data_IF_698261579766
#
_entry.id   IF_698261579766
#
_cell.length_a   1.000
_cell.length_b   1.000
_cell.length_c   1.000
_cell.angle_alpha   90.00
_cell.angle_beta   90.00
_cell.angle_gamma   90.00
#
_symmetry.space_group_name_H-M   'P 1'
#
loop_
_entity.id
_entity.type
_entity.pdbx_description
1 polymer ?
#
# COMPACT_ATOMS: atom_id res chain seq x y z
N UNK A 1 10.82 -46.70 -15.23
CA UNK A 1 10.21 -45.80 -14.39
C UNK A 1 10.74 -44.48 -14.00
N UNK A 2 9.99 -43.73 -14.80
CA UNK A 2 10.35 -42.10 -15.00
C UNK A 2 9.67 -41.15 -13.82
N UNK A 3 10.53 -40.93 -13.07
CA UNK A 3 9.91 -39.68 -12.14
C UNK A 3 9.61 -38.24 -13.03
N UNK A 4 8.71 -38.52 -12.79
CA UNK A 4 7.51 -37.27 -13.10
C UNK A 4 8.51 -36.09 -12.18
N UNK A 5 9.31 -34.95 -13.10
CA UNK A 5 9.29 -33.94 -12.22
C UNK A 5 8.18 -32.96 -12.40
N UNK A 6 8.05 -32.70 -11.46
CA UNK A 6 6.93 -31.66 -11.07
C UNK A 6 7.13 -29.83 -11.80
N UNK A 7 6.60 -29.58 -12.43
CA UNK A 7 7.32 -28.52 -13.02
C UNK A 7 7.26 -27.28 -12.14
N UNK A 8 8.54 -27.22 -12.52
CA UNK A 8 9.08 -25.61 -11.34
C UNK A 8 7.85 -24.70 -11.98
N UNK A 9 7.20 -23.95 -10.77
CA UNK A 9 6.35 -22.64 -11.43
C UNK A 9 7.35 -21.58 -12.07
N UNK A 10 7.24 -21.35 -13.50
CA UNK A 10 8.17 -20.48 -14.34
C UNK A 10 8.73 -18.91 -13.74
N UNK A 11 9.61 -18.79 -13.95
CA UNK A 11 10.72 -17.51 -13.27
C UNK A 11 9.78 -16.88 -14.66
N UNK A 12 8.87 -16.02 -13.94
CA UNK A 12 8.16 -14.80 -14.08
C UNK A 12 9.02 -13.68 -15.08
N UNK A 13 9.19 -13.10 -15.90
CA UNK A 13 10.39 -12.55 -16.92
C UNK A 13 9.75 -11.15 -16.19
N UNK A 14 10.96 -10.38 -15.88
CA UNK A 14 11.10 -8.66 -15.41
C UNK A 14 9.93 -8.14 -16.33
N UNK A 15 8.90 -7.20 -15.63
CA UNK A 15 8.38 -6.53 -16.61
C UNK A 15 6.78 -7.16 -16.92
N UNK A 16 6.19 -8.08 -16.63
CA UNK A 16 5.03 -8.77 -16.65
C UNK A 16 4.12 -8.69 -15.69
N UNK A 17 3.29 -7.85 -15.74
CA UNK A 17 2.06 -7.95 -14.63
C UNK A 17 1.23 -9.27 -14.42
N UNK A 18 1.36 -9.47 -13.06
CA UNK A 18 0.47 -10.45 -12.78
C UNK A 18 -0.52 -10.56 -14.12
N UNK A 19 -0.87 -12.07 -14.62
CA UNK A 19 -1.96 -11.87 -15.49
C UNK A 19 -3.22 -11.81 -15.43
N UNK A 20 -3.85 -11.64 -14.27
CA UNK A 20 -4.75 -11.14 -13.63
C UNK A 20 -4.97 -9.71 -13.34
N UNK A 21 -4.27 -9.37 -13.04
CA UNK A 21 -4.09 -8.24 -12.55
C UNK A 21 -4.64 -6.74 -13.19
N UNK A 22 -5.63 -6.41 -12.81
CA UNK A 22 -6.04 -5.25 -13.62
C UNK A 22 -5.16 -3.69 -13.75
N UNK A 23 -4.34 -3.36 -12.84
CA UNK A 23 -3.20 -2.61 -12.88
C UNK A 23 -1.89 -3.32 -12.01
N UNK A 24 -0.69 -2.62 -12.12
CA UNK A 24 0.29 -2.85 -11.91
C UNK A 24 0.25 -2.14 -10.45
N UNK A 25 0.89 -2.99 -9.32
CA UNK A 25 1.33 -2.46 -7.80
C UNK A 25 2.32 -1.13 -8.21
N UNK A 26 3.17 -1.27 -9.17
CA UNK A 26 3.82 0.11 -9.74
C UNK A 26 3.37 1.42 -9.78
N UNK A 27 2.77 1.14 -10.70
CA UNK A 27 1.41 2.13 -11.27
C UNK A 27 0.12 3.23 -10.32
N UNK A 28 0.14 1.70 -9.39
CA UNK A 28 -0.56 2.73 -8.09
C UNK A 28 0.17 3.38 -7.31
N UNK A 29 1.82 2.90 -6.52
CA UNK A 29 2.44 3.21 -6.00
C UNK A 29 3.36 4.68 -6.51
N UNK A 30 3.11 4.66 -7.89
CA UNK A 30 3.69 6.04 -8.48
C UNK A 30 2.97 7.04 -8.96
N UNK A 31 1.66 7.00 -8.69
CA UNK A 31 0.58 7.64 -8.88
C UNK A 31 0.68 9.39 -7.92
N UNK A 32 1.44 8.74 -6.54
CA UNK A 32 2.18 9.91 -5.82
C UNK A 32 2.80 9.74 -4.82
N UNK A 33 3.44 11.08 -4.10
CA UNK A 33 4.60 10.07 -3.28
C UNK A 33 4.40 9.56 -1.70
N UNK A 34 3.05 9.96 -1.45
CA UNK A 34 2.57 9.66 -0.34
C UNK A 34 0.97 9.13 -0.41
N UNK A 35 1.00 7.74 0.13
CA UNK A 35 -0.03 7.29 0.76
C UNK A 35 -0.99 7.32 2.27
N UNK A 36 -1.64 7.98 2.06
CA UNK A 36 -2.62 7.91 3.43
C UNK A 36 -2.62 6.66 4.37
N UNK A 37 -2.24 6.49 5.35
CA UNK A 37 -2.77 5.56 5.72
C UNK A 37 -4.04 5.73 6.95
N UNK A 38 -5.19 4.86 6.55
CA UNK A 38 -6.62 5.62 7.37
C UNK A 38 -7.00 4.14 8.03
N UNK A 39 -7.32 5.32 9.04
CA UNK A 39 -8.18 4.36 9.94
C UNK A 39 -9.53 5.56 10.08
N UNK A 40 -10.86 4.50 9.80
CA UNK A 40 -12.28 5.43 10.00
C UNK A 40 -12.52 4.69 11.19
N UNK A 41 -12.77 5.44 12.05
CA UNK A 41 -13.44 5.54 13.18
C UNK A 41 -15.28 5.57 12.54
N UNK A 42 -15.65 6.33 12.07
CA UNK A 42 -16.90 6.69 12.21
C UNK A 42 -16.97 6.99 10.38
N UNK A 43 -18.22 5.96 9.82
CA UNK A 43 -18.36 6.00 8.66
C UNK A 43 -18.95 7.35 7.71
N UNK A 44 -19.67 8.07 8.31
CA UNK A 44 -19.76 9.40 8.00
C UNK A 44 -18.26 10.61 7.94
N UNK A 45 -17.37 9.93 8.49
CA UNK A 45 -15.98 10.64 7.83
C UNK A 45 -15.43 10.49 6.90
N UNK A 46 -15.64 8.55 6.21
CA UNK A 46 -15.08 8.26 5.19
C UNK A 46 -15.50 9.25 4.16
N UNK A 47 -16.49 9.76 3.44
CA UNK A 47 -16.71 10.24 1.95
C UNK A 47 -15.67 11.75 2.56
N UNK A 48 -16.19 12.91 2.97
CA UNK A 48 -15.80 13.99 3.42
C UNK A 48 -13.81 14.05 3.56
N UNK A 49 -13.58 12.89 4.27
CA UNK A 49 -12.17 12.62 4.06
C UNK A 49 -11.44 12.50 2.72
N UNK A 50 -11.86 11.48 1.95
CA UNK A 50 -11.76 11.20 0.63
C UNK A 50 -11.36 12.04 -0.14
N UNK A 51 -12.52 12.65 0.02
CA UNK A 51 -12.75 14.21 -1.07
C UNK A 51 -11.24 15.19 -0.17
N UNK A 52 -11.67 15.59 1.07
CA UNK A 52 -10.18 16.08 1.34
C UNK A 52 -9.15 15.95 1.28
N UNK A 53 -8.54 14.51 0.65
CA UNK A 53 -7.51 14.18 -0.14
C UNK A 53 -7.14 14.36 -1.13
N UNK A 54 -8.08 14.30 -1.76
CA UNK A 54 -7.77 14.39 -3.34
C UNK A 54 -7.68 16.02 -3.82
N UNK A 55 -8.86 16.62 -3.11
CA UNK A 55 -8.35 18.12 -3.44
C UNK A 55 -7.29 18.51 -2.92
N UNK A 56 -6.38 17.71 -1.51
CA UNK A 56 -4.70 18.35 -1.45
C UNK A 56 -3.98 17.51 -2.84
N UNK A 57 -4.46 16.84 -3.24
CA UNK A 57 -3.92 15.87 -4.63
C UNK A 57 -3.36 15.02 -4.40
N UNK A 58 -3.57 14.17 -3.14
CA UNK A 58 -3.53 12.49 -2.57
C UNK A 58 -4.86 11.55 -3.73
N UNK A 59 -3.98 11.18 -4.55
CA UNK A 59 -5.14 10.39 -5.03
C UNK A 59 -5.26 8.70 -4.81
N UNK A 60 -4.31 8.40 -4.23
CA UNK A 60 -4.34 6.95 -3.75
C UNK A 60 -4.37 6.44 -2.27
N UNK A 61 -5.67 5.98 -1.63
CA UNK A 61 -5.86 5.80 -0.06
C UNK A 61 -6.15 4.98 0.50
N UNK A 62 -5.56 4.11 1.19
CA UNK A 62 -5.08 3.06 1.89
C UNK A 62 -6.23 2.84 3.15
N UNK A 63 -7.33 2.36 2.86
CA UNK A 63 -8.28 2.10 4.04
C UNK A 63 -8.07 1.32 4.65
N UNK A 64 -7.62 0.81 5.86
CA UNK A 64 -6.78 -0.33 6.81
C UNK A 64 -8.46 -0.90 7.60
N UNK A 65 -8.25 -2.27 7.62
CA UNK A 65 -9.63 -3.32 8.04
C UNK A 65 -9.02 -3.30 9.53
N UNK A 66 -9.12 -2.19 10.36
CA UNK A 66 -8.73 -2.19 11.68
C UNK A 66 -9.94 -1.34 12.52
N UNK A 67 -11.41 -1.49 11.85
CA UNK A 67 -12.19 -1.06 12.66
C UNK A 67 -13.76 -1.28 12.07
N UNK A 68 -14.87 -1.95 12.78
CA UNK A 68 -15.36 -2.25 12.53
C UNK A 68 -16.45 -1.92 10.88
N UNK A 69 -16.15 -0.27 11.12
CA UNK A 69 -16.61 0.16 9.77
C UNK A 69 -16.03 0.39 8.08
N UNK A 70 -14.97 -0.17 8.92
CA UNK A 70 -13.73 -0.26 7.72
C UNK A 70 -14.37 -0.90 6.18
N UNK A 71 -15.00 -1.99 5.68
CA UNK A 71 -15.53 -2.25 4.63
C UNK A 71 -16.27 -1.34 4.04
N UNK A 72 -17.28 -0.70 4.89
CA UNK A 72 -18.14 0.33 4.93
C UNK A 72 -18.09 1.72 4.40
N UNK A 73 -16.88 1.89 5.26
CA UNK A 73 -16.26 3.45 4.10
C UNK A 73 -15.38 2.92 3.53
N UNK A 74 -14.59 1.82 2.92
CA UNK A 74 -14.27 1.45 1.61
C UNK A 74 -15.17 1.41 0.63
N UNK A 75 -16.17 0.95 1.02
CA UNK A 75 -17.46 0.92 -0.40
C UNK A 75 -17.96 2.06 -0.73
N UNK A 76 -17.99 3.05 0.22
CA UNK A 76 -18.58 4.35 0.64
C UNK A 76 -17.56 5.18 -0.32
N UNK A 77 -16.15 5.25 -0.03
CA UNK A 77 -15.29 6.16 -0.75
C UNK A 77 -15.28 5.74 -2.53
N UNK A 78 -15.12 4.36 -2.72
CA UNK A 78 -15.02 3.53 -4.14
C UNK A 78 -16.43 4.16 -4.96
N UNK A 79 -17.34 4.02 -4.23
CA UNK A 79 -18.37 4.95 -4.94
C UNK A 79 -18.55 6.19 -5.19
N UNK A 80 -18.61 6.90 -4.20
CA UNK A 80 -18.90 8.35 -4.08
C UNK A 80 -17.40 9.34 -4.46
N UNK A 81 -16.34 8.89 -4.33
CA UNK A 81 -15.07 9.59 -4.79
C UNK A 81 -14.23 9.01 -6.27
N UNK A 82 -15.34 8.59 -6.88
CA UNK A 82 -14.37 8.15 -8.29
C UNK A 82 -12.88 8.94 -8.88
N UNK A 83 -12.89 9.89 -8.47
CA UNK A 83 -10.80 10.36 -8.56
C UNK A 83 -9.87 9.77 -7.83
N UNK A 84 -10.40 8.59 -6.79
CA UNK A 84 -9.53 8.47 -5.46
C UNK A 84 -9.01 7.24 -6.12
N UNK A 85 -8.20 6.59 -5.83
CA UNK A 85 -7.55 4.58 -6.19
C UNK A 85 -7.56 4.41 -4.83
N UNK A 86 -9.11 3.92 -4.16
CA UNK A 86 -9.03 3.39 -2.93
C UNK A 86 -8.89 1.58 -3.22
N UNK A 87 -7.80 1.64 -1.62
CA UNK A 87 -7.22 0.42 -1.69
C UNK A 87 -7.49 -0.27 -0.31
N UNK A 88 -7.41 -1.40 0.16
CA UNK A 88 -7.46 -2.13 1.09
C UNK A 88 -6.13 -2.13 1.88
N UNK A 89 -6.45 -1.81 3.23
CA UNK A 89 -4.64 -2.03 4.25
C UNK A 89 -5.42 -2.75 5.13
N UNK A 90 -4.26 -3.44 5.94
CA UNK A 90 -4.50 -4.66 7.25
C UNK A 90 -5.33 -5.96 6.57
N UNK A 91 -5.14 -6.82 5.25
CA UNK A 91 -5.13 -7.25 4.72
C UNK A 91 -4.73 -8.68 5.20
N UNK A 92 -4.81 -9.51 6.08
CA UNK A 92 -4.21 -10.81 6.83
C UNK A 92 -4.22 -11.81 6.23
N UNK A 93 -5.33 -12.53 5.31
CA UNK A 93 -5.36 -13.58 5.36
C UNK A 93 -6.39 -13.90 4.07
N UNK A 94 -6.46 -14.71 3.19
CA UNK A 94 -7.18 -14.81 1.74
C UNK A 94 -8.57 -14.66 1.65
N UNK A 95 -9.21 -14.83 2.75
CA UNK A 95 -10.60 -14.48 2.97
C UNK A 95 -10.80 -13.06 2.87
N UNK A 96 -10.30 -12.10 3.85
CA UNK A 96 -10.48 -10.70 3.90
C UNK A 96 -9.45 -10.26 2.17
N UNK A 97 -8.70 -10.96 1.51
CA UNK A 97 -8.49 -10.64 0.32
C UNK A 97 -9.80 -10.54 -0.64
N UNK A 98 -10.62 -11.90 -0.30
CA UNK A 98 -11.69 -12.05 -1.48
C UNK A 98 -12.43 -11.14 -0.93
N UNK A 99 -12.48 -10.55 0.26
CA UNK A 99 -13.93 -9.64 0.71
C UNK A 99 -13.70 -8.18 0.17
N UNK A 100 -12.34 -7.86 0.31
CA UNK A 100 -12.22 -6.09 -0.04
C UNK A 100 -12.08 -6.67 -1.93
N UNK A 101 -11.40 -7.45 -2.51
CA UNK A 101 -11.57 -7.61 -3.88
C UNK A 101 -13.16 -7.44 -4.59
N UNK A 102 -13.94 -8.59 -3.50
CA UNK A 102 -15.86 -8.31 -4.21
C UNK A 102 -15.89 -6.65 -3.72
N UNK A 103 -15.73 -6.01 -2.76
CA UNK A 103 -15.73 -4.67 -2.21
C UNK A 103 -15.24 -3.58 -3.44
N UNK A 104 -14.44 -4.24 -3.79
CA UNK A 104 -14.08 -3.20 -5.68
C UNK A 104 -12.73 -2.68 -5.09
N UNK A 105 -12.15 -2.98 -4.17
CA UNK A 105 -10.79 -2.55 -3.77
C UNK A 105 -9.89 -2.61 -4.90
N UNK A 106 -8.88 -1.40 -5.55
CA UNK A 106 -8.37 -1.45 -6.34
C UNK A 106 -7.27 -1.87 -6.27
N UNK A 107 -6.48 -2.02 -4.84
CA UNK A 107 -5.20 -2.07 -4.56
C UNK A 107 -5.36 -3.04 -3.26
N UNK A 108 -4.59 -3.61 -2.58
CA UNK A 108 -4.14 -4.44 -0.97
C UNK A 108 -3.20 -4.45 -0.83
N UNK A 109 -3.42 -4.06 0.51
CA UNK A 109 -1.94 -3.70 1.44
C UNK A 109 -1.85 -4.89 2.44
N UNK A 110 -0.70 -5.75 2.79
CA UNK A 110 -1.00 -6.41 3.85
C UNK A 110 0.37 -5.84 4.79
N UNK A 111 0.75 -6.61 6.10
CA UNK A 111 1.30 -5.38 7.30
C UNK A 111 2.83 -6.59 6.94
N UNK A 112 2.26 -8.13 6.48
CA UNK A 112 3.50 -8.99 6.46
C UNK A 112 2.94 -10.05 5.46
N UNK A 113 3.91 -11.32 5.31
CA UNK A 113 3.81 -12.17 4.52
C UNK A 113 3.32 -13.42 4.80
N UNK A 114 2.16 -14.04 4.09
CA UNK A 114 2.30 -15.54 4.44
C UNK A 114 1.77 -16.18 2.85
N UNK A 115 2.59 -17.81 3.10
CA UNK A 115 2.47 -18.33 1.31
C UNK A 115 0.72 -18.35 1.01
N UNK A 116 -0.20 -18.37 1.87
CA UNK A 116 -1.26 -18.51 1.65
C UNK A 116 -2.28 -17.50 1.24
N UNK A 117 -1.57 -16.01 1.42
CA UNK A 117 -1.89 -14.74 1.24
C UNK A 117 -1.05 -14.43 0.19
N UNK A 118 0.22 -14.41 -0.59
CA UNK A 118 0.48 -14.48 -1.64
C UNK A 118 0.09 -15.29 -2.71
N UNK A 119 -0.10 -16.52 -2.22
CA UNK A 119 -1.13 -17.23 -3.79
C UNK A 119 -2.37 -16.98 -3.92
N UNK A 120 -3.03 -16.56 -2.98
CA UNK A 120 -4.53 -16.05 -3.14
C UNK A 120 -4.63 -14.56 -4.38
N UNK A 121 -3.15 -14.04 -3.88
CA UNK A 121 -3.54 -12.66 -4.59
C UNK A 121 -2.82 -12.86 -6.10
N UNK A 122 -1.96 -13.27 -5.98
CA UNK A 122 -1.58 -13.70 -7.69
C UNK A 122 -2.16 -14.56 -8.66
N UNK A 123 -3.19 -15.08 -7.87
CA UNK A 123 -4.27 -16.11 -8.89
C UNK A 123 -5.52 -14.82 -8.56
N UNK A 124 -5.18 -13.56 -7.95
CA UNK A 124 -6.85 -12.63 -8.00
C UNK A 124 -6.40 -11.87 -8.91
N UNK A 125 -7.70 -11.03 -9.23
CA UNK A 125 -7.43 -9.43 -9.98
C UNK A 125 -6.65 -8.38 -9.59
N UNK A 126 -6.79 -8.35 -8.16
CA UNK A 126 -6.29 -7.09 -7.62
C UNK A 126 -4.48 -7.05 -7.08
N UNK A 127 -3.89 -5.73 -7.38
CA UNK A 127 -2.70 -5.98 -6.56
C UNK A 127 -2.39 -6.06 -5.42
N UNK A 128 -1.57 -6.68 -4.61
CA UNK A 128 -1.10 -7.27 -3.07
C UNK A 128 0.10 -6.33 -3.29
N UNK A 129 0.38 -5.76 -2.50
CA UNK A 129 1.48 -5.00 -2.02
C UNK A 129 1.88 -5.17 -0.47
N UNK A 130 2.69 -6.15 -0.17
CA UNK A 130 2.56 -7.34 0.80
C UNK A 130 3.89 -6.66 1.43
N UNK A 131 3.64 -6.26 3.18
CA UNK A 131 4.25 -6.55 4.40
C UNK A 131 5.70 -7.03 4.31
N UNK A 132 7.12 -6.30 4.46
CA UNK A 132 8.11 -6.74 5.25
C UNK A 132 8.73 -6.51 6.06
N UNK A 133 9.33 -7.06 6.93
CA UNK A 133 10.52 -6.68 7.52
C UNK A 133 11.48 -7.22 7.56
N UNK A 134 12.01 -8.27 6.93
CA UNK A 134 12.90 -9.13 6.77
C UNK A 134 13.56 -9.47 4.88
N UNK A 135 15.04 -9.51 4.92
CA UNK A 135 15.28 -10.29 3.19
C UNK A 135 14.27 -11.95 3.66
N UNK A 136 14.43 -12.32 4.39
CA UNK A 136 13.68 -13.72 4.29
C UNK A 136 11.84 -13.44 3.82
N UNK A 137 11.61 -12.39 4.37
CA UNK A 137 10.57 -12.38 3.61
C UNK A 137 10.13 -11.82 2.05
N UNK A 138 10.95 -10.75 1.87
CA UNK A 138 11.23 -10.10 0.64
C UNK A 138 11.76 -11.30 -0.45
N UNK A 139 12.37 -12.42 0.25
CA UNK A 139 12.42 -13.04 -1.16
C UNK A 139 11.35 -13.94 -1.14
N UNK A 140 10.26 -14.51 -0.28
CA UNK A 140 9.57 -15.37 -0.10
C UNK A 140 8.36 -14.02 -1.00
N UNK A 141 8.12 -13.25 -0.79
CA UNK A 141 7.52 -12.47 -1.85
C UNK A 141 7.60 -12.23 -3.69
N UNK A 142 9.42 -12.67 -3.56
CA UNK A 142 9.79 -12.39 -5.03
C UNK A 142 9.48 -14.05 -5.72
N UNK A 143 9.56 -15.03 -4.91
CA UNK A 143 9.40 -16.26 -5.50
C UNK A 143 8.02 -16.12 -6.55
N UNK A 144 7.09 -15.68 -5.70
CA UNK A 144 5.48 -15.55 -6.26
C UNK A 144 5.69 -14.19 -8.03
N UNK A 145 6.79 -13.70 -7.76
CA UNK A 145 6.90 -12.63 -8.77
C UNK A 145 6.89 -11.23 -8.77
N UNK A 146 6.74 -10.96 -7.02
CA UNK A 146 6.36 -9.21 -6.72
C UNK A 146 7.60 -8.72 -6.98
N UNK A 147 7.69 -7.77 -6.69
CA UNK A 147 8.87 -6.41 -6.96
C UNK A 147 8.44 -5.40 -5.98
N UNK A 148 6.72 -5.19 -6.03
CA UNK A 148 6.67 -3.91 -4.80
C UNK A 148 6.55 -4.23 -3.41
N UNK A 149 7.15 -4.13 -2.17
CA UNK A 149 6.48 -4.23 -0.81
C UNK A 149 6.17 -3.03 0.03
N UNK A 150 5.87 -3.35 0.87
CA UNK A 150 5.65 -2.20 1.95
C UNK A 150 6.63 -2.40 2.89
N UNK A 151 7.57 -1.70 3.18
CA UNK A 151 8.53 -1.94 4.26
C UNK A 151 7.93 -1.22 5.71
N UNK A 152 7.32 -2.58 6.37
CA UNK A 152 7.16 -1.92 7.83
C UNK A 152 7.11 -2.75 8.89
N UNK A 153 7.54 -2.25 9.99
CA UNK A 153 7.54 -0.42 10.43
C UNK A 153 8.71 0.14 10.10
N UNK A 154 8.65 0.54 8.94
CA UNK A 154 9.79 1.76 8.57
C UNK A 154 10.75 1.62 9.82
N UNK A 155 10.73 2.93 10.83
CA UNK A 155 11.67 3.48 11.44
C UNK A 155 12.16 2.17 12.17
N UNK A 156 11.55 1.18 12.91
CA UNK A 156 11.62 0.64 13.81
C UNK A 156 12.94 -0.24 13.30
N UNK A 157 12.33 -1.09 11.56
CA UNK A 157 13.09 -1.73 11.29
C UNK A 157 14.49 -1.05 10.48
N UNK A 158 15.35 -0.12 11.12
CA UNK A 158 16.12 0.33 10.38
C UNK A 158 16.14 1.42 9.44
N UNK A 159 14.59 1.90 9.21
CA UNK A 159 14.88 2.89 7.98
C UNK A 159 15.44 3.50 7.07
N UNK A 160 15.97 4.55 6.83
CA UNK A 160 16.39 4.69 5.49
C UNK A 160 17.76 4.07 5.17
N UNK A 161 18.42 3.94 6.40
CA UNK A 161 19.72 2.72 6.42
C UNK A 161 19.33 1.34 5.87
N UNK A 162 18.63 0.90 6.79
CA UNK A 162 17.99 -0.43 6.29
C UNK A 162 17.65 -0.37 5.07
N UNK A 163 17.03 -0.10 4.25
CA UNK A 163 16.46 0.21 3.04
C UNK A 163 17.73 0.43 1.62
N UNK A 164 18.70 1.12 1.99
CA UNK A 164 19.81 1.48 1.46
C UNK A 164 20.41 -0.19 1.55
N UNK A 165 20.59 -0.77 2.71
CA UNK A 165 21.38 -2.03 2.39
C UNK A 165 20.79 -3.11 1.84
N UNK A 166 19.35 -3.46 2.03
CA UNK A 166 18.61 -4.02 1.45
C UNK A 166 18.57 -3.89 -0.52
N UNK A 167 18.65 -2.30 -0.68
CA UNK A 167 18.96 -2.25 -2.08
C UNK A 167 19.76 -2.56 -2.61
N UNK A 168 20.90 -2.97 -2.08
CA UNK A 168 22.08 -3.49 -2.68
C UNK A 168 22.23 -4.99 -3.61
N UNK A 169 21.53 -5.98 -2.81
CA UNK A 169 21.58 -7.18 -3.07
C UNK A 169 20.36 -6.84 -3.94
N UNK A 170 19.52 -6.56 -3.92
CA UNK A 170 17.97 -6.67 -4.56
C UNK A 170 17.44 -5.02 -5.24
N UNK A 171 18.24 -4.92 -6.10
CA UNK A 171 18.36 -3.71 -7.15
C UNK A 171 16.77 -3.43 -8.01
N UNK A 172 16.49 -4.73 -8.33
CA UNK A 172 15.20 -4.43 -8.60
C UNK A 172 13.55 -4.64 -8.21
N UNK A 173 13.88 -4.71 -6.59
CA UNK A 173 12.98 -4.41 -5.83
C UNK A 173 12.29 -2.83 -5.56
N UNK A 174 11.31 -2.45 -5.18
CA UNK A 174 10.62 -1.56 -5.01
C UNK A 174 9.55 -1.58 -3.72
N UNK A 175 9.97 0.02 -3.19
CA UNK A 175 9.35 -0.06 -1.38
C UNK A 175 8.56 1.16 -1.61
N UNK A 176 7.42 0.74 -0.96
CA UNK A 176 6.64 1.84 0.01
C UNK A 176 6.80 1.66 2.02
N UNK A 177 7.82 2.47 2.48
CA UNK A 177 8.05 2.20 3.77
C UNK A 177 6.82 3.05 4.40
N UNK A 178 6.46 2.30 5.44
CA UNK A 178 5.38 2.74 6.34
C UNK A 178 5.55 2.61 7.86
N UNK A 179 5.23 3.47 8.40
CA UNK A 179 5.60 3.41 10.11
C UNK A 179 6.81 3.96 10.58
N UNK A 180 6.31 5.05 11.71
CA UNK A 180 7.05 6.08 12.43
C UNK A 180 7.39 7.04 11.12
N UNK A 181 6.65 7.16 9.99
CA UNK A 181 7.46 8.51 8.89
C UNK A 181 6.25 9.73 9.58
N UNK A 182 7.24 10.98 9.20
CA UNK A 182 6.27 11.78 9.08
C UNK A 182 6.59 13.19 8.39
N UNK A 183 6.26 14.66 8.50
CA UNK A 183 7.12 15.32 7.72
C UNK A 183 8.11 15.76 7.66
N UNK A 184 8.45 14.98 8.98
CA UNK A 184 10.20 15.73 9.26
C UNK A 184 11.36 14.33 8.29
N UNK A 185 10.65 13.64 8.14
CA UNK A 185 11.89 12.30 7.58
C UNK A 185 11.32 11.68 6.18
N UNK A 186 10.36 12.26 5.87
CA UNK A 186 9.49 11.72 4.78
C UNK A 186 10.53 11.63 3.44
N UNK A 187 10.41 13.09 3.30
CA UNK A 187 11.77 13.22 2.22
C UNK A 187 13.11 12.24 2.00
N UNK A 188 13.69 12.13 3.12
CA UNK A 188 15.28 11.12 2.98
C UNK A 188 14.30 9.67 2.74
N UNK A 189 13.39 9.21 2.75
CA UNK A 189 12.72 7.93 1.85
C UNK A 189 12.85 8.23 0.77
N UNK A 190 11.93 9.50 0.31
CA UNK A 190 11.62 9.34 -0.96
C UNK A 190 12.66 9.65 -2.10
N UNK A 191 13.92 10.00 -1.23
CA UNK A 191 15.22 10.14 -2.08
C UNK A 191 16.03 9.00 -2.72
N UNK A 192 15.89 7.92 -2.06
CA UNK A 192 16.20 6.66 -2.39
C UNK A 192 15.68 5.86 -3.55
N UNK A 193 16.38 5.52 -4.91
CA UNK A 193 15.76 5.19 -5.65
C UNK A 193 15.14 3.92 -5.70
N UNK A 194 15.11 3.30 -5.03
CA UNK A 194 14.09 1.90 -4.42
C UNK A 194 12.40 2.49 -3.79
N UNK A 195 12.61 3.88 -3.59
CA UNK A 195 11.49 3.78 -2.86
C UNK A 195 10.44 4.95 -3.93
N UNK A 196 9.07 4.20 -4.45
CA UNK A 196 8.06 4.91 -5.17
C UNK A 196 7.25 5.69 -4.24
N UNK A 197 6.90 5.29 -2.95
CA UNK A 197 6.12 6.62 -2.33
C UNK A 197 6.50 6.11 -0.82
N UNK A 198 5.96 6.69 -0.23
CA UNK A 198 5.80 6.70 1.74
C UNK A 198 3.97 6.40 1.94
N UNK A 199 4.22 5.84 3.29
CA UNK A 199 2.59 5.13 3.72
C UNK A 199 2.71 6.17 4.88
N UNK A 200 1.99 6.99 5.27
CA UNK A 200 1.69 7.87 6.73
C UNK A 200 0.37 8.12 6.63
N UNK A 201 0.39 8.60 8.06
CA UNK A 201 -1.14 8.76 9.02
C UNK A 201 -0.99 10.06 9.15
N UNK A 202 -0.15 10.90 9.06
CA UNK A 202 0.06 12.40 9.73
C UNK A 202 -0.93 13.19 8.78
N UNK A 203 -1.64 12.78 7.42
CA UNK A 203 -2.32 13.41 6.66
C UNK A 203 -4.11 13.51 7.24
N UNK A 204 -4.00 12.78 8.17
CA UNK A 204 -5.42 12.40 8.59
C UNK A 204 -5.09 12.51 10.23
N UNK A 205 -5.16 13.97 11.09
CA UNK A 205 -4.98 13.75 12.15
C UNK A 205 -6.10 13.40 13.34
N UNK A 206 -6.27 12.67 14.13
CA UNK A 206 -7.87 12.15 14.48
C UNK A 206 -8.32 13.61 15.18
N UNK A 207 -7.45 14.88 15.90
CA UNK A 207 -8.52 15.90 16.00
C UNK A 207 -9.00 16.53 14.79
N UNK A 208 -8.46 16.22 13.60
CA UNK A 208 -8.99 17.05 12.59
C UNK A 208 -10.47 16.38 12.16
N UNK A 209 -10.46 15.22 12.02
CA UNK A 209 -11.49 14.27 12.07
C UNK A 209 -12.42 14.20 12.62
N UNK A 210 -12.00 14.34 14.29
CA UNK A 210 -12.95 14.13 15.07
C UNK A 210 -13.79 16.03 15.20
N UNK A 211 -13.32 16.89 14.56
CA UNK A 211 -14.16 18.49 14.24
C UNK A 211 -14.51 18.48 13.02
N UNK A 212 -14.24 17.72 12.19
CA UNK A 212 -14.54 17.53 10.84
C UNK A 212 -13.56 18.54 10.00
N UNK A 213 -12.37 19.03 9.95
CA UNK A 213 -11.61 20.17 9.60
C UNK A 213 -10.97 19.14 8.40
N UNK A 214 -12.00 19.31 7.79
CA UNK A 214 -11.41 18.83 6.10
C UNK A 214 -10.25 19.96 5.13
N UNK A 215 -10.55 21.05 5.47
CA UNK A 215 -9.28 21.47 4.86
C UNK A 215 -8.50 21.32 5.66
N UNK A 216 -8.13 21.14 6.59
CA UNK A 216 -6.68 21.14 7.60
C UNK A 216 -6.54 19.90 6.31
N UNK A 217 -7.45 18.76 6.53
CA UNK A 217 -6.71 17.63 5.66
C UNK A 217 -6.21 17.70 4.27
N UNK A 218 -7.33 18.64 3.70
CA UNK A 218 -6.53 19.04 2.43
C UNK A 218 -5.18 19.82 2.15
N UNK A 219 -5.06 20.72 2.98
CA UNK A 219 -3.87 21.35 3.52
C UNK A 219 -2.49 20.42 3.59
N UNK A 220 -2.65 19.24 4.45
CA UNK A 220 -1.66 18.53 4.73
C UNK A 220 -1.44 18.10 3.43
N UNK A 221 -2.37 17.27 3.03
CA UNK A 221 -1.90 16.66 1.65
C UNK A 221 -1.45 17.17 0.60
N UNK A 222 -1.72 18.62 0.47
CA UNK A 222 -1.06 19.12 -0.41
C UNK A 222 0.09 19.45 0.14
N UNK A 223 0.45 19.83 1.20
CA UNK A 223 1.92 20.34 1.95
C UNK A 223 2.82 18.76 1.48
N UNK A 224 2.26 17.94 1.57
CA UNK A 224 3.17 16.67 1.42
C UNK A 224 3.04 16.55 0.02
N UNK A 225 2.44 16.82 -1.03
CA UNK A 225 2.81 16.51 -2.45
C UNK A 225 3.59 17.54 -3.14
N UNK A 226 3.24 18.81 -2.48
CA UNK A 226 4.58 19.86 -2.91
C UNK A 226 6.02 19.93 -2.69
N UNK A 227 6.20 19.14 -1.56
CA UNK A 227 7.34 19.38 -0.35
C UNK A 227 8.44 18.48 -0.92
N UNK A 228 7.65 17.63 -2.40
CA UNK A 228 8.38 16.41 -2.98
C UNK A 228 8.95 17.21 -4.56
N UNK A 229 8.88 18.30 -4.67
CA UNK A 229 8.65 18.86 -5.81
C UNK A 229 11.03 19.82 -5.83
#
# INVERSE_FOLDING_TARGET
>A
MLHDRAANPGVIKQGEVMKNWKTSAEQILTTGPVVPVIVVNKLEHAVPMAKALVAGGVRVLEVTLRTPVAMDALRAMIKEVPEAIVGAGTVINPQQLQEVTDAGAQFIISPGVTESLLKAAVEGPVPLIPGISTVSELMTGMDYGLREFKFFPAEANGGVKALQAIGGPFPQVRFCPTGGISPANYRDYLALKSVLCIGGSWLVPNDALETGDWDRITRLAREAVEGTK
#
